data_IF_512805753923
#
_entry.id   IF_512805753923
#
_cell.length_a   1.000
_cell.length_b   1.000
_cell.length_c   1.000
_cell.angle_alpha   90.00
_cell.angle_beta   90.00
_cell.angle_gamma   90.00
#
_symmetry.space_group_name_H-M   'P 1'
#
loop_
_entity.id
_entity.type
_entity.pdbx_description
1 polymer ?
#
# COMPACT_ATOMS: atom_id res chain seq x y z
N UNK A 1 -5.53 -24.54 -8.36
CA UNK A 1 -6.29 -24.04 -6.96
C UNK A 1 -5.78 -22.45 -6.76
N UNK A 2 -6.45 -21.64 -6.70
CA UNK A 2 -6.39 -20.35 -6.31
C UNK A 2 -5.63 -20.38 -5.43
N UNK A 3 -4.26 -19.43 -5.63
CA UNK A 3 -3.21 -19.35 -3.81
C UNK A 3 -4.33 -18.30 -3.31
N UNK A 4 -4.56 -18.54 -1.83
CA UNK A 4 -5.42 -17.80 -1.11
C UNK A 4 -4.29 -17.49 -0.12
N UNK A 5 -4.09 -15.95 -0.04
CA UNK A 5 -3.24 -14.95 0.40
C UNK A 5 -3.79 -14.57 2.18
N UNK A 6 -3.25 -14.84 3.08
CA UNK A 6 -3.17 -14.46 4.30
C UNK A 6 -3.90 -12.86 4.07
N UNK A 7 -3.30 -12.12 3.52
CA UNK A 7 -2.86 -10.76 3.18
C UNK A 7 -4.30 -10.31 2.73
N UNK A 8 -5.47 -11.22 2.12
CA UNK A 8 -6.25 -10.89 1.45
C UNK A 8 -7.50 -11.80 2.49
N UNK A 9 -7.30 -12.09 3.06
CA UNK A 9 -8.46 -13.00 3.58
C UNK A 9 -9.76 -12.01 4.96
N UNK A 10 -10.04 -11.18 4.15
CA UNK A 10 -10.76 -10.79 5.05
C UNK A 10 -12.12 -10.30 3.87
N UNK A 11 -13.18 -9.56 4.77
CA UNK A 11 -14.33 -9.17 3.94
C UNK A 11 -14.03 -8.04 3.19
N UNK A 12 -14.96 -8.07 1.71
CA UNK A 12 -14.59 -7.47 1.00
C UNK A 12 -16.26 -6.21 1.05
N UNK A 13 -15.61 -5.21 0.19
CA UNK A 13 -15.10 -4.53 0.11
C UNK A 13 -14.03 -4.38 0.86
N UNK A 14 -11.92 -4.42 0.46
CA UNK A 14 -11.28 -3.80 1.62
C UNK A 14 -10.82 -2.37 1.65
N UNK A 15 -11.04 -1.78 2.86
CA UNK A 15 -10.48 -0.23 2.81
C UNK A 15 -9.42 -0.43 3.63
N UNK A 16 -8.80 0.91 2.43
CA UNK A 16 -7.25 1.07 2.54
C UNK A 16 -7.16 2.72 2.90
N UNK A 17 -6.34 2.91 4.06
CA UNK A 17 -5.99 4.42 4.35
C UNK A 17 -4.11 4.47 3.86
N UNK A 18 -4.51 5.16 2.64
CA UNK A 18 -3.87 5.58 1.60
C UNK A 18 -2.39 6.19 2.74
N UNK A 19 -1.14 6.14 2.72
CA UNK A 19 -0.16 6.38 3.85
C UNK A 19 -1.04 7.00 5.19
N UNK A 20 -1.75 6.22 5.37
CA UNK A 20 -2.25 5.94 7.17
C UNK A 20 -3.53 7.12 6.89
N UNK A 21 -4.01 7.56 5.94
CA UNK A 21 -5.15 8.56 5.52
C UNK A 21 -4.43 10.41 5.17
N UNK A 22 -3.85 10.20 4.22
CA UNK A 22 -2.97 11.60 4.11
C UNK A 22 -3.72 13.12 4.33
N UNK A 23 -4.44 13.41 5.35
CA UNK A 23 -5.11 14.30 5.51
C UNK A 23 -4.18 15.35 5.99
N UNK A 24 -4.27 16.06 5.94
CA UNK A 24 -3.84 17.62 6.57
C UNK A 24 -2.19 17.41 6.47
N UNK A 25 -1.20 17.04 5.40
CA UNK A 25 0.27 17.06 5.04
C UNK A 25 1.11 16.04 6.04
N UNK A 26 0.10 15.08 6.93
CA UNK A 26 0.78 14.31 7.62
C UNK A 26 0.30 12.85 6.64
N UNK A 27 1.29 11.71 6.05
CA UNK A 27 1.94 10.97 5.69
C UNK A 27 2.54 9.87 5.95
N UNK A 28 1.93 8.62 5.85
CA UNK A 28 3.07 7.71 6.53
C UNK A 28 3.71 7.65 8.04
N UNK A 29 2.92 8.15 8.77
CA UNK A 29 3.24 8.95 10.14
C UNK A 29 2.38 7.63 11.48
N UNK A 30 3.43 7.21 12.30
CA UNK A 30 2.48 6.22 13.57
C UNK A 30 1.39 6.84 13.86
N UNK A 31 0.95 7.77 14.07
CA UNK A 31 -0.01 8.72 14.79
C UNK A 31 -1.30 8.50 13.66
N UNK A 32 -0.86 8.14 12.34
CA UNK A 32 -2.05 8.69 11.55
C UNK A 32 -2.44 6.64 11.41
N UNK A 33 -1.37 5.89 11.48
CA UNK A 33 -1.98 4.33 12.13
C UNK A 33 -2.63 4.18 12.76
N UNK A 34 -2.24 5.03 13.93
CA UNK A 34 -3.17 4.88 15.51
C UNK A 34 -4.56 5.22 14.93
N UNK A 35 -4.92 6.66 14.14
CA UNK A 35 -6.10 7.09 14.26
C UNK A 35 -7.29 5.85 13.22
N UNK A 36 -6.58 5.10 12.42
CA UNK A 36 -7.24 4.46 11.31
C UNK A 36 -7.29 3.28 12.04
N UNK A 37 -6.38 2.62 12.60
CA UNK A 37 -6.76 1.37 13.62
C UNK A 37 -7.85 1.97 14.78
N UNK A 38 -8.05 2.94 15.35
CA UNK A 38 -9.38 3.63 15.81
C UNK A 38 -10.40 3.42 15.14
N UNK A 39 -10.51 4.37 13.78
CA UNK A 39 -11.56 4.21 13.03
C UNK A 39 -11.97 3.07 12.76
N UNK A 40 -11.48 2.00 12.65
CA UNK A 40 -11.49 0.45 13.18
C UNK A 40 -11.35 -0.04 11.38
N UNK A 41 -10.49 0.24 10.91
CA UNK A 41 -9.68 0.12 9.92
C UNK A 41 -8.83 -1.16 9.90
N UNK A 42 -8.42 -2.14 8.76
CA UNK A 42 -8.32 -3.25 8.47
C UNK A 42 -6.84 -3.00 7.71
N UNK A 43 -6.74 -2.81 6.78
CA UNK A 43 -5.75 -2.24 5.94
C UNK A 43 -5.17 -0.89 6.05
N UNK A 44 -4.02 -0.98 5.78
CA UNK A 44 -3.16 0.31 5.43
C UNK A 44 -2.58 0.28 4.27
N UNK A 45 -2.13 1.17 3.67
CA UNK A 45 -1.11 1.59 2.86
C UNK A 45 0.15 2.75 3.07
N UNK A 46 1.24 1.96 2.72
CA UNK A 46 2.59 2.35 3.40
C UNK A 46 3.65 2.49 1.84
N UNK A 47 4.37 4.04 1.83
CA UNK A 47 5.14 4.19 1.05
C UNK A 47 7.15 3.61 1.64
N UNK A 48 7.73 3.00 1.26
CA UNK A 48 9.12 2.75 2.03
C UNK A 48 10.20 3.03 1.00
N UNK A 49 11.04 3.60 1.67
CA UNK A 49 12.59 3.90 1.47
C UNK A 49 13.65 3.23 2.04
N UNK A 50 14.44 3.44 1.64
CA UNK A 50 15.76 2.54 2.25
C UNK A 50 16.95 3.81 2.26
N UNK A 51 17.47 3.82 3.57
CA UNK A 51 18.34 4.65 3.96
C UNK A 51 19.94 3.99 3.37
N UNK A 52 20.86 5.15 3.75
CA UNK A 52 22.01 4.54 3.06
C UNK A 52 23.03 3.31 3.67
N UNK A 53 22.49 2.97 5.31
CA UNK A 53 22.97 2.01 6.03
C UNK A 53 21.84 0.95 6.19
N UNK A 54 20.99 1.10 5.04
CA UNK A 54 19.80 -0.15 4.43
C UNK A 54 18.96 -0.34 5.53
N UNK A 55 18.38 0.83 6.01
CA UNK A 55 16.97 0.92 7.18
C UNK A 55 16.25 0.81 6.56
N UNK A 56 14.70 0.33 6.43
CA UNK A 56 13.64 0.39 5.91
C UNK A 56 12.84 1.49 6.61
N UNK A 57 12.72 2.60 5.80
CA UNK A 57 11.95 3.69 6.74
C UNK A 57 10.36 3.88 5.79
N UNK A 58 9.54 4.47 6.42
CA UNK A 58 8.14 4.95 6.18
C UNK A 58 8.25 6.11 5.63
N UNK A 59 8.63 6.20 4.10
CA UNK A 59 8.58 7.41 3.34
C UNK A 59 8.08 7.42 1.82
N UNK A 60 7.76 8.71 1.14
CA UNK A 60 7.12 8.63 0.49
C UNK A 60 8.38 9.34 -0.93
N UNK A 61 8.97 10.54 -0.93
CA UNK A 61 9.37 11.09 -1.46
C UNK A 61 10.65 10.62 -1.80
N UNK A 62 11.81 11.00 -2.99
CA UNK A 62 13.10 10.40 -2.84
C UNK A 62 13.91 11.68 -1.91
N UNK A 63 13.44 13.31 -2.03
CA UNK A 63 14.03 14.03 -1.43
C UNK A 63 12.75 14.35 -0.22
N UNK A 64 13.90 14.40 1.01
CA UNK A 64 13.52 14.24 2.54
C UNK A 64 13.03 15.76 2.56
N UNK A 65 12.91 16.69 1.22
CA UNK A 65 12.71 18.55 2.14
C UNK A 65 11.08 18.67 2.21
N UNK A 66 10.45 18.23 1.55
CA UNK A 66 9.07 18.25 1.49
C UNK A 66 8.05 18.34 2.77
N UNK A 67 8.48 17.34 3.14
CA UNK A 67 7.94 16.46 4.74
C UNK A 67 8.32 17.21 5.71
N UNK A 68 9.64 17.07 5.37
CA UNK A 68 10.94 17.47 6.86
C UNK A 68 11.48 18.61 6.75
N UNK A 69 11.56 19.55 6.24
CA UNK A 69 12.08 20.38 5.50
C UNK A 69 13.67 20.44 5.61
N UNK A 70 13.88 19.23 5.49
CA UNK A 70 15.56 19.05 4.81
C UNK A 70 15.81 18.51 3.65
N UNK A 71 16.01 19.35 2.74
CA UNK A 71 16.48 18.85 1.18
C UNK A 71 16.99 17.92 1.22
N UNK A 72 17.28 17.15 -0.07
CA UNK A 72 18.43 16.00 -0.17
C UNK A 72 17.76 14.64 -0.15
N UNK A 73 18.34 13.51 -1.04
CA UNK A 73 17.76 12.48 -1.04
C UNK A 73 17.89 11.65 0.14
N UNK A 74 17.24 10.86 0.65
CA UNK A 74 16.77 10.03 1.75
C UNK A 74 18.07 9.38 2.12
N UNK A 75 18.04 8.37 0.70
CA UNK A 75 18.77 7.20 0.31
C UNK A 75 20.42 8.04 0.39
N UNK A 76 20.84 8.92 0.78
CA UNK A 76 22.18 9.29 1.00
C UNK A 76 22.61 9.72 2.57
N UNK A 77 21.23 9.39 3.07
CA UNK A 77 21.12 9.57 4.88
C UNK A 77 21.21 7.84 5.55
N UNK A 78 22.18 7.98 6.65
CA UNK A 78 21.82 7.22 7.71
C UNK A 78 20.89 7.22 8.53
N UNK A 79 20.58 5.83 9.39
CA UNK A 79 19.10 5.85 10.09
C UNK A 79 19.20 7.15 11.24
N UNK A 80 20.76 6.90 11.60
CA UNK A 80 21.24 7.82 12.57
C UNK A 80 20.70 9.61 12.69
N UNK A 81 20.61 10.00 10.80
CA UNK A 81 20.41 10.91 10.58
C UNK A 81 18.89 11.00 10.36
N UNK A 82 18.02 10.22 9.52
CA UNK A 82 16.84 9.56 9.69
C UNK A 82 16.02 9.69 10.86
N UNK A 83 16.42 9.49 11.78
CA UNK A 83 15.83 9.92 13.18
C UNK A 83 15.48 11.12 14.02
N UNK A 84 16.42 11.87 13.27
CA UNK A 84 16.23 12.96 13.61
C UNK A 84 15.35 14.21 13.06
N UNK A 85 15.02 13.71 11.50
CA UNK A 85 14.14 13.94 10.79
C UNK A 85 12.57 14.46 11.49
N UNK A 86 12.12 15.16 11.55
CA UNK A 86 10.84 15.13 11.70
C UNK A 86 9.88 15.47 10.74
N UNK A 87 8.22 15.37 10.37
CA UNK A 87 7.36 15.80 9.99
C UNK A 87 7.08 17.67 10.64
N UNK A 88 6.48 18.53 10.01
CA UNK A 88 5.89 19.42 10.59
C UNK A 88 5.03 19.35 11.60
N UNK A 89 4.47 18.31 12.15
CA UNK A 89 3.88 18.23 13.43
C UNK A 89 4.79 17.74 14.75
N UNK A 90 6.23 17.37 14.23
CA UNK A 90 6.91 17.20 15.09
C UNK A 90 7.62 15.66 15.39
N UNK A 91 6.69 15.28 14.81
CA UNK A 91 6.58 13.43 14.19
C UNK A 91 7.71 13.08 13.63
N UNK A 92 8.59 12.63 14.00
CA UNK A 92 9.43 11.47 13.77
C UNK A 92 9.02 10.36 12.13
N UNK A 93 10.52 10.23 11.66
CA UNK A 93 10.45 8.73 10.42
C UNK A 93 10.08 7.87 11.26
N UNK A 94 8.99 7.07 10.60
CA UNK A 94 9.16 6.08 11.64
C UNK A 94 10.30 4.39 10.88
N UNK A 95 10.59 3.69 11.67
CA UNK A 95 11.08 2.64 10.66
C UNK A 95 10.05 1.28 10.69
N UNK A 96 10.07 0.65 9.51
CA UNK A 96 9.23 -0.29 8.88
C UNK A 96 8.97 -1.18 10.23
N UNK A 97 10.00 -1.67 10.45
CA UNK A 97 9.64 -2.86 11.77
C UNK A 97 9.37 -2.32 13.05
N UNK A 98 9.39 -1.55 13.72
CA UNK A 98 9.07 -0.98 14.63
C UNK A 98 7.01 -1.03 14.34
N UNK A 99 6.74 -0.08 12.99
CA UNK A 99 5.59 -0.43 12.57
C UNK A 99 4.51 -1.41 12.55
N UNK A 100 5.58 -2.55 12.47
CA UNK A 100 5.05 -3.75 11.70
C UNK A 100 4.68 -4.50 12.95
N UNK A 101 5.60 -4.49 14.23
CA UNK A 101 5.21 -4.85 15.85
C UNK A 101 4.01 -3.68 16.39
N UNK A 102 4.01 -2.62 15.81
CA UNK A 102 3.13 -1.47 17.12
C UNK A 102 1.71 -1.44 16.76
N UNK A 103 1.71 -2.12 15.59
CA UNK A 103 0.36 -2.70 15.04
C UNK A 103 -0.30 -3.59 14.63
N UNK A 104 -0.05 -4.49 15.66
CA UNK A 104 -0.32 -6.32 15.21
C UNK A 104 -1.91 -6.36 14.44
N UNK A 105 -2.95 -5.70 14.73
CA UNK A 105 -4.13 -5.41 14.02
C UNK A 105 -4.12 -5.06 12.38
N UNK A 106 -3.21 -4.34 11.82
CA UNK A 106 -3.34 -3.88 10.73
C UNK A 106 -2.28 -5.04 9.98
N UNK A 107 -2.92 -4.77 8.52
CA UNK A 107 -2.52 -5.44 7.28
C UNK A 107 -1.56 -4.24 6.48
N UNK A 108 -0.64 -4.48 6.02
CA UNK A 108 0.40 -3.24 5.29
C UNK A 108 0.49 -3.56 4.21
N UNK A 109 -0.26 -2.90 3.42
CA UNK A 109 0.68 -2.87 1.57
C UNK A 109 1.61 -1.57 1.60
N UNK A 110 2.48 -2.34 1.29
CA UNK A 110 4.21 -1.39 1.05
C UNK A 110 4.58 -1.77 0.14
N UNK A 111 4.45 -0.27 -0.91
CA UNK A 111 4.78 0.32 -1.91
C UNK A 111 6.72 0.90 -2.18
N UNK A 112 7.38 -0.25 -2.54
CA UNK A 112 8.52 -0.08 -2.72
C UNK A 112 9.26 1.21 -3.09
N UNK A 113 9.16 2.01 -3.31
CA UNK A 113 9.95 3.27 -3.68
C UNK A 113 11.01 3.59 -4.80
N UNK A 114 12.15 2.66 -3.71
CA UNK A 114 13.17 2.20 -4.40
C UNK A 114 14.22 0.93 -4.60
N UNK A 115 15.47 0.82 -5.02
CA UNK A 115 15.83 -0.40 -5.33
C UNK A 115 16.26 -0.97 -3.72
N UNK A 116 16.42 -0.02 -2.93
CA UNK A 116 17.11 -0.60 -1.91
C UNK A 116 15.75 -1.49 -0.91
N UNK A 117 14.66 -1.20 -1.13
CA UNK A 117 13.28 -1.99 -0.68
C UNK A 117 13.54 -2.83 -0.97
N UNK A 118 14.04 -3.76 -2.10
CA UNK A 118 13.65 -5.23 -2.56
C UNK A 118 15.05 -5.59 -1.93
N UNK A 119 15.93 -5.61 -0.90
CA UNK A 119 16.46 -6.14 -0.03
C UNK A 119 15.73 -5.65 1.65
N UNK A 120 16.24 -4.58 1.92
CA UNK A 120 15.56 -4.13 3.24
C UNK A 120 14.22 -4.67 4.06
N UNK A 121 13.09 -4.42 3.11
CA UNK A 121 11.91 -5.13 2.92
C UNK A 121 11.66 -6.84 3.35
N UNK A 122 12.25 -7.25 2.27
CA UNK A 122 11.76 -9.10 2.52
C UNK A 122 13.10 -9.27 4.20
N UNK A 123 13.55 -8.54 4.38
CA UNK A 123 14.56 -8.28 5.97
C UNK A 123 13.88 -8.43 6.78
N UNK A 124 12.88 -7.49 6.88
CA UNK A 124 12.36 -7.20 8.05
C UNK A 124 10.98 -7.83 7.98
N UNK A 125 10.61 -8.25 7.15
CA UNK A 125 9.52 -9.18 7.13
C UNK A 125 9.76 -10.79 7.05
N UNK A 126 10.70 -11.07 7.01
CA UNK A 126 11.30 -12.28 7.68
C UNK A 126 11.53 -12.20 8.92
N UNK A 127 12.66 -11.29 9.52
CA UNK A 127 12.85 -10.91 10.77
C UNK A 127 11.66 -10.73 11.56
N UNK A 128 10.81 -10.47 11.41
CA UNK A 128 9.31 -10.16 11.99
C UNK A 128 8.64 -10.88 12.01
N UNK A 129 8.68 -12.11 11.24
CA UNK A 129 7.04 -13.36 10.80
C UNK A 129 5.76 -12.42 10.71
N UNK A 130 6.12 -11.53 9.91
CA UNK A 130 4.56 -10.56 9.48
C UNK A 130 4.68 -10.90 8.53
N UNK A 131 4.95 -11.68 7.63
CA UNK A 131 4.71 -11.88 6.04
C UNK A 131 2.90 -12.24 5.47
N UNK A 132 2.34 -12.84 6.45
CA UNK A 132 0.50 -12.68 6.24
C UNK A 132 0.16 -11.51 6.57
N UNK A 133 0.79 -10.68 6.81
CA UNK A 133 -0.16 -9.16 7.04
C UNK A 133 0.32 -7.97 6.15
N UNK A 134 1.18 -8.45 5.15
CA UNK A 134 1.69 -7.76 4.25
C UNK A 134 1.73 -8.11 2.67
N UNK A 135 1.71 -7.03 2.02
CA UNK A 135 1.54 -7.37 0.44
C UNK A 135 2.36 -6.00 -0.27
N UNK A 136 3.28 -6.73 -0.79
CA UNK A 136 4.44 -5.67 -1.25
C UNK A 136 3.83 -5.35 -2.49
N UNK A 137 4.19 -4.06 -2.82
CA UNK A 137 4.04 -3.54 -4.22
C UNK A 137 4.94 -2.38 -5.11
N UNK A 138 5.27 -2.40 -5.70
CA UNK A 138 5.91 -1.11 -6.89
C UNK A 138 5.41 -1.07 -8.39
N UNK A 139 5.36 0.28 -8.49
CA UNK A 139 5.74 1.08 -10.05
C UNK A 139 6.19 -0.05 -10.67
N UNK A 140 7.36 -0.43 -10.38
CA UNK A 140 8.05 -1.38 -11.03
C UNK A 140 8.07 -2.55 -11.18
N UNK A 141 7.19 -2.88 -11.97
CA UNK A 141 7.43 -4.67 -12.45
C UNK A 141 8.75 -5.61 -12.04
N UNK A 142 9.97 -4.92 -12.20
CA UNK A 142 11.44 -5.60 -11.91
C UNK A 142 11.41 -5.99 -10.72
N UNK A 143 11.48 -4.65 -9.93
CA UNK A 143 11.18 -4.32 -8.19
C UNK A 143 10.75 -5.31 -7.71
N UNK A 144 9.23 -5.25 -7.62
CA UNK A 144 8.25 -6.34 -7.50
C UNK A 144 8.85 -8.19 -7.61
N UNK A 145 9.14 -8.57 -8.91
CA UNK A 145 9.56 -9.48 -9.32
C UNK A 145 11.13 -10.05 -8.10
N UNK A 146 11.96 -9.45 -8.09
CA UNK A 146 12.95 -9.06 -7.52
C UNK A 146 12.65 -9.49 -5.72
N UNK A 147 12.13 -8.51 -5.23
CA UNK A 147 11.52 -8.41 -3.61
C UNK A 147 10.63 -10.11 -3.44
N UNK A 148 9.75 -10.14 -4.40
CA UNK A 148 9.03 -11.46 -4.35
C UNK A 148 9.52 -12.93 -4.35
N UNK A 149 11.17 -12.83 -5.19
CA UNK A 149 11.93 -14.18 -4.49
C UNK A 149 12.54 -14.46 -2.99
N UNK A 150 12.39 -13.04 -2.64
CA UNK A 150 13.16 -13.12 -1.22
C UNK A 150 12.24 -13.31 -0.47
N UNK A 151 11.19 -12.56 -0.54
CA UNK A 151 10.29 -12.97 0.70
C UNK A 151 9.26 -14.22 0.20
N UNK A 152 9.60 -15.03 -0.36
CA UNK A 152 9.27 -16.66 -0.57
C UNK A 152 7.50 -16.65 -1.03
N UNK A 153 7.03 -17.61 -1.19
CA UNK A 153 5.72 -17.57 -2.29
C UNK A 153 4.00 -17.42 -1.19
N UNK A 154 4.30 -17.20 0.13
CA UNK A 154 3.49 -16.85 1.39
C UNK A 154 3.05 -15.62 1.58
N UNK A 155 3.89 -14.65 0.85
CA UNK A 155 3.81 -12.97 0.88
C UNK A 155 3.23 -12.79 -0.10
N UNK A 156 2.09 -12.01 0.20
CA UNK A 156 1.46 -11.29 -0.94
C UNK A 156 2.16 -10.11 -2.04
N UNK A 157 1.69 -10.24 -3.29
CA UNK A 157 2.62 -9.35 -3.95
C UNK A 157 1.52 -8.51 -5.13
N UNK A 158 2.10 -7.31 -5.60
CA UNK A 158 1.03 -7.10 -6.59
C UNK A 158 1.62 -6.86 -7.76
N UNK A 159 1.56 -6.41 -9.04
CA UNK A 159 1.61 -6.14 -10.27
C UNK A 159 2.10 -4.81 -10.25
N UNK A 160 3.66 -4.41 -10.83
CA UNK A 160 3.76 -3.08 -11.51
C UNK A 160 3.13 -2.75 -12.50
N UNK A 161 3.73 -1.76 -13.20
CA UNK A 161 3.32 -1.13 -14.50
C UNK A 161 3.58 -2.23 -15.46
N UNK A 162 4.77 -2.69 -15.52
CA UNK A 162 5.04 -3.70 -16.95
C UNK A 162 4.33 -4.98 -16.81
N UNK A 163 3.66 -5.08 -15.37
CA UNK A 163 3.12 -6.37 -15.24
C UNK A 163 1.69 -6.68 -15.50
N UNK A 164 1.12 -5.17 -15.49
CA UNK A 164 -0.28 -4.96 -15.83
C UNK A 164 -0.37 -5.13 -16.94
N UNK A 165 0.57 -4.60 -18.04
CA UNK A 165 0.80 -4.86 -19.33
C UNK A 165 0.77 -6.45 -20.07
N UNK A 166 1.54 -7.08 -19.63
CA UNK A 166 1.53 -8.22 -19.29
C UNK A 166 0.13 -9.03 -19.33
N UNK A 167 -0.38 -8.25 -17.76
CA UNK A 167 -1.46 -9.49 -17.77
C UNK A 167 -2.88 -8.93 -18.79
N UNK A 168 -2.62 -7.99 -19.64
CA UNK A 168 -3.75 -7.61 -20.52
C UNK A 168 -3.58 -8.44 -22.06
N UNK A 169 -2.14 -8.29 -22.07
CA UNK A 169 -1.51 -8.94 -23.26
C UNK A 169 -1.76 -10.36 -23.43
N UNK A 170 -1.20 -11.22 -22.45
CA UNK A 170 -1.49 -12.42 -22.18
C UNK A 170 -2.13 -13.43 -21.29
N UNK A 171 -3.20 -12.82 -20.44
CA UNK A 171 -4.19 -13.35 -19.38
C UNK A 171 -2.99 -13.50 -18.39
N UNK A 172 -2.09 -13.37 -18.05
CA UNK A 172 -1.11 -13.78 -16.79
C UNK A 172 -1.13 -13.22 -15.95
N UNK A 173 -1.50 -13.36 -14.78
CA UNK A 173 -1.32 -12.49 -13.46
C UNK A 173 0.96 -12.80 -12.94
N UNK A 174 1.25 -13.64 -13.37
CA UNK A 174 2.62 -14.10 -13.08
C UNK A 174 2.37 -14.48 -11.34
N UNK A 175 2.03 -14.96 -10.28
CA UNK A 175 1.84 -15.01 -8.85
C UNK A 175 1.94 -13.80 -8.78
N UNK A 176 1.33 -12.98 -8.87
CA UNK A 176 0.91 -11.67 -7.73
C UNK A 176 -0.54 -12.27 -7.14
N UNK A 177 -0.90 -11.55 -6.32
CA UNK A 177 -2.28 -11.52 -5.27
C UNK A 177 -3.26 -10.31 -5.96
N UNK A 178 -2.50 -9.33 -6.02
CA UNK A 178 -3.68 -7.56 -6.71
C UNK A 178 -3.31 -6.89 -7.64
N UNK A 179 -4.30 -6.45 -7.84
CA UNK A 179 -4.02 -5.71 -8.94
C UNK A 179 -4.17 -4.36 -8.91
N UNK A 180 -3.49 -3.12 -8.49
CA UNK A 180 -3.65 -2.25 -7.86
C UNK A 180 -3.55 -0.83 -9.11
N UNK A 181 -4.20 -0.47 -9.54
CA UNK A 181 -4.45 0.67 -10.29
C UNK A 181 -5.15 2.40 -9.92
N UNK A 182 -5.05 2.74 -10.89
CA UNK A 182 -5.62 4.31 -10.65
C UNK A 182 -7.11 4.06 -11.47
N UNK A 183 -7.82 5.00 -10.48
CA UNK A 183 -8.93 4.93 -10.26
C UNK A 183 -9.60 5.75 -11.63
N UNK A 184 -8.96 6.84 -11.26
CA UNK A 184 -8.81 8.04 -13.10
C UNK A 184 -7.74 7.38 -13.99
N UNK A 185 -7.79 7.36 -14.79
CA UNK A 185 -6.98 7.22 -15.92
C UNK A 185 -6.53 8.52 -16.57
N UNK A 186 -5.60 8.30 -17.80
CA UNK A 186 -5.19 9.78 -17.94
C UNK A 186 -6.66 10.21 -18.98
N UNK A 187 -7.01 11.78 -19.26
CA UNK A 187 -7.89 12.06 -19.80
C UNK A 187 -9.06 12.12 -18.63
N UNK A 188 -9.16 11.52 -17.81
CA UNK A 188 -10.18 11.70 -16.62
C UNK A 188 -11.26 10.95 -16.96
N UNK A 189 -10.71 9.48 -17.62
CA UNK A 189 -11.63 8.00 -18.01
C UNK A 189 -11.21 7.48 -16.65
N UNK A 190 -12.59 6.81 -16.15
CA UNK A 190 -12.89 5.98 -15.09
C UNK A 190 -12.69 4.57 -15.39
N UNK A 191 -11.88 3.84 -14.02
CA UNK A 191 -11.42 2.68 -14.86
C UNK A 191 -12.18 1.34 -15.47
N UNK A 192 -11.91 1.07 -16.74
CA UNK A 192 -12.95 0.12 -17.41
C UNK A 192 -13.34 -1.16 -16.44
N UNK A 193 -14.65 -1.54 -16.65
CA UNK A 193 -14.94 -2.69 -15.99
C UNK A 193 -14.41 -4.11 -16.41
N UNK A 194 -13.86 -4.37 -17.47
CA UNK A 194 -13.14 -5.41 -18.26
C UNK A 194 -11.85 -5.40 -18.07
N UNK A 195 -10.90 -4.70 -17.28
CA UNK A 195 -10.14 -4.45 -16.62
C UNK A 195 -10.21 -5.36 -14.99
N UNK A 196 -11.20 -4.52 -14.49
CA UNK A 196 -11.64 -5.11 -13.17
C UNK A 196 -12.17 -6.65 -13.54
N UNK A 197 -13.05 -7.22 -14.37
CA UNK A 197 -13.01 -8.72 -14.75
C UNK A 197 -12.18 -9.37 -14.64
N UNK A 198 -11.38 -8.65 -15.74
CA UNK A 198 -9.80 -9.63 -16.07
C UNK A 198 -8.99 -10.10 -14.78
N UNK A 199 -8.76 -9.11 -14.30
CA UNK A 199 -8.37 -8.84 -12.70
C UNK A 199 -8.17 -10.01 -12.17
N UNK A 200 -9.48 -10.31 -11.46
CA UNK A 200 -10.94 -11.46 -10.99
C UNK A 200 -10.53 -12.78 -11.69
N UNK A 201 -10.71 -12.73 -13.04
CA UNK A 201 -10.55 -14.09 -13.44
C UNK A 201 -9.28 -14.35 -13.66
N UNK A 202 -8.61 -14.05 -13.24
CA UNK A 202 -6.65 -14.60 -12.89
C UNK A 202 -6.38 -14.59 -11.54
N UNK A 203 -7.38 -14.17 -10.68
CA UNK A 203 -7.58 -14.53 -9.07
C UNK A 203 -6.87 -13.40 -8.76
N UNK A 204 -6.81 -12.22 -9.26
CA UNK A 204 -6.28 -11.24 -8.36
C UNK A 204 -7.30 -10.37 -8.04
N UNK A 205 -7.26 -9.74 -6.44
CA UNK A 205 -8.11 -8.79 -6.08
C UNK A 205 -7.65 -7.66 -6.47
N UNK A 206 -8.87 -6.63 -6.85
CA UNK A 206 -8.56 -5.47 -7.83
C UNK A 206 -8.71 -4.35 -7.12
N UNK A 207 -8.03 -3.74 -6.59
CA UNK A 207 -7.73 -2.82 -5.65
C UNK A 207 -7.85 -0.87 -6.48
N UNK A 208 -8.37 -0.33 -6.30
CA UNK A 208 -8.18 1.10 -7.21
C UNK A 208 -8.07 2.10 -5.86
N UNK A 209 -6.94 3.33 -6.40
CA UNK A 209 -6.46 4.27 -5.72
C UNK A 209 -6.42 5.40 -7.12
N UNK A 210 -5.98 6.93 -6.22
CA UNK A 210 -6.82 7.68 -4.56
C UNK A 210 -7.93 7.99 -4.82
N UNK A 211 -8.51 7.36 -4.18
CA UNK A 211 -10.19 7.59 -4.55
C UNK A 211 -10.82 8.67 -3.05
N UNK A 212 -11.13 9.54 -3.11
CA UNK A 212 -11.54 10.38 -1.97
C UNK A 212 -12.94 11.06 -1.96
N UNK A 213 -13.26 10.96 -3.45
CA UNK A 213 -14.96 11.66 -3.82
C UNK A 213 -15.40 10.76 -3.48
N UNK A 214 -16.90 11.06 -2.32
CA UNK A 214 -17.63 9.98 -1.89
C UNK A 214 -18.62 9.55 -3.01
N UNK A 215 -19.18 10.04 -4.36
CA UNK A 215 -19.57 9.59 -5.37
C UNK A 215 -18.55 8.65 -6.09
N UNK A 216 -16.90 9.29 -6.21
CA UNK A 216 -16.31 8.58 -7.34
C UNK A 216 -16.05 7.17 -6.09
N UNK A 217 -16.11 7.06 -5.04
CA UNK A 217 -15.71 5.36 -3.95
C UNK A 217 -17.46 4.70 -4.55
N UNK A 218 -18.37 5.36 -4.42
CA UNK A 218 -19.89 4.34 -5.01
C UNK A 218 -19.95 3.96 -6.04
N UNK A 219 -18.83 4.66 -7.25
CA UNK A 219 -18.60 3.94 -8.73
C UNK A 219 -17.76 3.30 -8.68
N UNK A 220 -16.51 3.59 -8.04
CA UNK A 220 -15.49 2.23 -7.52
C UNK A 220 -16.11 1.46 -7.38
N UNK A 221 -16.98 1.23 -5.93
CA UNK A 221 -17.66 -0.31 -5.43
C UNK A 221 -18.61 -0.61 -6.62
N UNK A 222 -19.35 0.19 -7.14
CA UNK A 222 -20.29 -0.84 -8.17
C UNK A 222 -19.95 -0.65 -9.28
N UNK A 223 -18.49 -0.86 -9.58
CA UNK A 223 -17.89 -0.98 -10.76
C UNK A 223 -17.26 -2.55 -10.36
N UNK A 224 -17.47 -2.71 -8.61
CA UNK A 224 -17.13 -3.98 -8.48
C UNK A 224 -15.07 -4.68 -8.16
N UNK A 225 -14.89 -3.57 -7.84
CA UNK A 225 -13.71 -3.46 -7.21
C UNK A 225 -13.46 -4.02 -5.89
N UNK A 226 -12.54 -5.47 -5.86
CA UNK A 226 -12.11 -5.36 -4.43
C UNK A 226 -11.82 -4.75 -3.33
N UNK A 227 -11.43 -3.76 -3.70
CA UNK A 227 -10.92 -2.38 -2.69
C UNK A 227 -10.92 -1.42 -2.65
N UNK A 228 -10.58 -0.05 -2.32
CA UNK A 228 -10.33 0.96 -2.18
C UNK A 228 -9.17 1.85 -1.67
N UNK A 229 -8.45 2.43 -2.48
CA UNK A 229 -7.50 3.28 -1.13
C UNK A 229 -7.71 4.39 -1.04
N UNK A 230 -8.17 5.17 0.05
CA UNK A 230 -8.37 6.52 0.01
C UNK A 230 -7.46 7.25 1.19
N UNK A 231 -7.22 8.56 0.87
CA UNK A 231 -6.57 9.64 1.05
C UNK A 231 -7.68 10.46 2.64
N UNK A 232 -9.30 9.95 2.42
CA UNK A 232 -10.10 10.30 3.25
C UNK A 232 -10.71 9.30 4.19
N UNK A 233 -10.13 8.39 5.06
CA UNK A 233 -10.45 7.15 5.43
C UNK A 233 -11.88 7.49 6.24
N UNK A 234 -11.95 8.40 7.10
CA UNK A 234 -13.30 8.92 7.02
C UNK A 234 -14.57 8.86 6.62
N UNK A 235 -14.37 9.45 5.22
CA UNK A 235 -15.58 9.43 4.29
C UNK A 235 -15.88 7.88 3.92
N UNK A 236 -14.59 7.11 3.76
CA UNK A 236 -14.55 5.98 2.84
C UNK A 236 -15.56 5.07 3.78
N UNK A 237 -15.29 5.18 5.01
CA UNK A 237 -16.00 3.77 6.06
C UNK A 237 -17.61 4.53 6.29
N UNK A 238 -17.81 5.94 6.11
CA UNK A 238 -19.41 6.16 5.82
C UNK A 238 -19.99 5.96 4.97
N UNK A 239 -19.61 5.99 3.63
CA UNK A 239 -19.94 5.43 1.99
C UNK A 239 -19.96 4.05 2.47
N UNK A 240 -19.15 3.40 3.04
CA UNK A 240 -19.14 1.46 3.42
C UNK A 240 -19.92 1.18 4.47
N UNK A 241 -20.32 2.25 5.19
CA UNK A 241 -21.31 2.17 6.64
C UNK A 241 -22.89 2.49 6.24
N UNK A 242 -22.69 3.49 5.28
CA UNK A 242 -24.23 3.41 4.19
C UNK A 242 -24.58 2.43 3.47
N UNK A 243 -23.85 1.75 3.00
CA UNK A 243 -23.81 0.41 1.88
C UNK A 243 -23.89 -0.71 2.82
N UNK A 244 -23.87 -0.57 4.47
CA UNK A 244 -23.87 -2.20 4.76
C UNK A 244 -22.77 -3.24 4.71
N UNK A 245 -21.84 -2.21 4.08
CA UNK A 245 -20.39 -3.20 3.21
C UNK A 245 -18.74 -3.11 4.78
N UNK A 246 -19.30 -2.09 6.02
CA UNK A 246 -18.02 -1.97 6.67
C UNK A 246 -18.29 -3.01 7.51
N UNK A 247 -16.94 -3.59 8.07
CA UNK A 247 -16.22 -4.77 8.58
C UNK A 247 -15.43 -4.27 9.35
N UNK A 248 -15.71 -3.62 11.17
CA UNK A 248 -15.10 -3.77 11.70
C UNK A 248 -13.66 -5.02 11.89
N UNK A 249 -12.37 -4.19 11.96
CA UNK A 249 -11.05 -5.09 12.43
C UNK A 249 -11.35 -5.93 13.63
#
# INVERSE_FOLDING_TARGET
MVRRWAFLDAPRPHAFAHRGGATEGLENAVSQFADVERLGYRYVETDVRTTADGVAVLFHDEDAGRVTGRPGPLSSLRWSQVQALSYGNGEQVARLDEVLDAFPGLRFNIDLKDEGGVASVPEVVARTGRGGRVCVTSFSQRRVERARRRLGPQVCTGLGVGGVARLVATRRAGGAGVLQVPWVLPRGRRLPAWLVRLGQREGLAVHVWTVDDPVEIEAALDRGVDGVMTDAPAVLKDVLQRRGLWTRA
#
